data_IF_414216351680
#
_entry.id   IF_414216351680
#
_cell.length_a   1.000
_cell.length_b   1.000
_cell.length_c   1.000
_cell.angle_alpha   90.00
_cell.angle_beta   90.00
_cell.angle_gamma   90.00
#
_symmetry.space_group_name_H-M   'P 1'
#
loop_
_entity.id
_entity.type
_entity.pdbx_description
1 polymer ?
#
# COMPACT_ATOMS: atom_id res chain seq x y z
N UNK A 1 32.67 43.39 27.68
CA UNK A 1 33.53 42.80 28.76
C UNK A 1 32.99 41.21 29.28
N UNK A 2 31.94 40.67 28.14
CA UNK A 2 33.05 39.81 27.15
C UNK A 2 33.25 38.67 28.33
N UNK A 3 33.48 37.07 27.95
CA UNK A 3 33.47 36.77 26.42
C UNK A 3 33.16 35.23 26.81
N UNK A 4 32.47 34.59 26.23
CA UNK A 4 32.02 32.81 26.18
C UNK A 4 32.70 31.68 26.81
N UNK A 5 31.47 30.61 26.91
CA UNK A 5 32.17 29.44 25.88
C UNK A 5 30.86 28.59 25.97
N UNK A 6 30.09 27.84 25.52
CA UNK A 6 30.15 26.73 25.04
C UNK A 6 30.20 25.62 25.26
N UNK A 7 29.69 24.57 24.97
CA UNK A 7 28.96 24.01 24.07
C UNK A 7 27.84 22.86 24.81
N UNK A 8 26.67 22.34 24.21
CA UNK A 8 25.82 21.20 24.67
C UNK A 8 24.76 21.22 23.91
N UNK A 9 25.25 20.41 22.26
CA UNK A 9 24.10 19.91 21.05
C UNK A 9 24.38 18.45 21.87
N UNK A 10 22.40 18.25 21.93
CA UNK A 10 21.99 16.87 21.48
C UNK A 10 20.54 17.05 21.25
N UNK A 11 19.82 16.60 20.37
CA UNK A 11 19.85 16.23 19.11
C UNK A 11 19.06 16.27 18.08
N UNK A 12 19.04 17.23 17.06
CA UNK A 12 17.73 16.90 15.96
C UNK A 12 17.83 15.68 15.68
N UNK A 13 17.25 15.32 15.76
CA UNK A 13 17.38 13.67 14.99
C UNK A 13 16.24 13.95 13.55
N UNK A 14 17.11 13.89 12.69
CA UNK A 14 16.77 14.01 11.09
C UNK A 14 14.93 13.03 11.47
N UNK A 15 14.47 13.67 11.12
CA UNK A 15 12.89 12.33 11.19
C UNK A 15 12.74 12.76 9.84
N UNK A 16 13.74 11.83 8.91
CA UNK A 16 13.39 11.33 7.31
C UNK A 16 12.75 10.05 7.32
N UNK A 17 12.32 9.84 8.27
CA UNK A 17 11.22 8.64 8.61
C UNK A 17 10.09 8.90 8.46
N UNK A 18 9.28 8.04 7.70
CA UNK A 18 7.71 8.16 7.49
C UNK A 18 7.19 7.73 8.43
N UNK A 19 6.04 8.31 8.86
CA UNK A 19 4.95 7.65 9.87
C UNK A 19 4.67 5.89 10.17
N UNK A 20 4.46 5.15 11.23
CA UNK A 20 4.27 4.11 11.76
C UNK A 20 2.70 3.38 11.90
N UNK A 21 2.66 2.55 10.96
CA UNK A 21 1.03 1.75 10.95
C UNK A 21 0.99 0.54 11.89
N UNK A 22 0.50 0.58 12.27
CA UNK A 22 -0.19 -1.03 12.60
C UNK A 22 -1.36 -1.28 12.14
N UNK A 23 -1.99 -0.71 11.17
CA UNK A 23 -3.52 -0.86 10.38
C UNK A 23 -2.96 -2.14 9.52
N UNK A 24 -4.11 -3.44 9.66
CA UNK A 24 -4.41 -4.32 8.59
C UNK A 24 -4.40 -4.53 7.56
N UNK A 25 -4.49 -3.34 6.99
CA UNK A 25 -4.95 -2.77 5.57
C UNK A 25 -3.68 -1.76 5.10
N UNK A 26 -3.07 -2.08 4.27
CA UNK A 26 -2.51 -0.56 3.43
C UNK A 26 -2.81 -0.61 2.33
N UNK A 27 -2.97 0.35 1.83
CA UNK A 27 -2.92 0.34 -0.01
C UNK A 27 -2.90 1.89 0.01
N UNK A 28 -2.92 1.78 -1.75
CA UNK A 28 -2.62 3.00 -2.24
C UNK A 28 -3.48 3.52 -3.26
N UNK A 29 -4.22 4.95 -3.57
CA UNK A 29 -4.99 5.38 -4.67
C UNK A 29 -4.36 6.65 -4.99
N UNK A 30 -4.34 6.73 -7.02
CA UNK A 30 -4.09 8.02 -6.96
C UNK A 30 -5.21 9.03 -6.84
N UNK A 31 -5.13 10.04 -7.25
CA UNK A 31 -5.72 10.98 -7.66
C UNK A 31 -7.37 10.95 -8.02
N UNK A 32 -7.82 9.75 -8.64
CA UNK A 32 -8.86 9.29 -9.21
C UNK A 32 -9.58 9.12 -7.94
N UNK A 33 -8.98 8.06 -6.66
CA UNK A 33 -9.54 7.77 -5.32
C UNK A 33 -10.43 6.56 -6.28
N UNK A 34 -10.49 5.57 -6.85
CA UNK A 34 -10.89 4.78 -6.80
C UNK A 34 -11.01 3.58 -5.59
N UNK A 35 -9.70 3.37 -5.52
CA UNK A 35 -9.12 2.44 -4.60
C UNK A 35 -9.68 2.63 -3.05
N UNK A 36 -9.26 3.64 -3.13
CA UNK A 36 -9.62 4.79 -1.64
C UNK A 36 -11.12 4.83 -1.15
N UNK A 37 -11.73 5.09 -2.53
CA UNK A 37 -13.06 4.50 -2.50
C UNK A 37 -14.21 2.83 -1.72
N UNK A 38 -13.24 2.09 -2.40
CA UNK A 38 -13.57 0.98 -2.45
C UNK A 38 -12.71 0.75 -0.82
N UNK A 39 -11.57 1.02 -0.27
CA UNK A 39 -11.27 0.65 0.93
C UNK A 39 -11.82 1.14 2.16
N UNK A 40 -12.64 2.41 1.78
CA UNK A 40 -13.71 3.19 2.79
C UNK A 40 -14.69 2.39 2.93
N UNK A 41 -14.76 1.55 1.65
CA UNK A 41 -16.45 0.53 2.44
C UNK A 41 -16.28 -0.57 2.65
N UNK A 42 -15.19 -0.81 3.67
CA UNK A 42 -14.76 -2.11 3.72
C UNK A 42 -15.17 -2.11 5.58
N UNK A 43 -15.07 -0.91 6.03
CA UNK A 43 -15.02 0.03 7.14
C UNK A 43 -13.76 -1.18 8.37
N UNK A 44 -12.82 -1.37 7.79
CA UNK A 44 -11.63 -1.86 8.64
C UNK A 44 -10.39 -0.93 8.63
N UNK A 45 -9.87 -0.70 9.59
CA UNK A 45 -8.52 -0.17 9.72
C UNK A 45 -7.67 -0.38 9.05
N UNK A 46 -7.61 1.12 7.73
CA UNK A 46 -6.93 1.09 6.94
C UNK A 46 -5.33 2.40 6.81
N UNK A 47 -4.54 2.15 6.57
CA UNK A 47 -3.31 3.29 6.15
C UNK A 47 -3.38 3.57 4.53
N UNK A 48 -3.67 4.89 4.35
CA UNK A 48 -2.99 5.21 2.89
C UNK A 48 -1.37 5.53 2.96
N UNK A 49 -1.09 4.98 1.76
CA UNK A 49 0.25 5.38 1.53
C UNK A 49 0.35 6.88 1.05
N UNK A 50 1.28 7.82 1.10
CA UNK A 50 1.11 8.96 0.14
C UNK A 50 1.68 9.13 -1.06
N UNK A 51 0.39 10.37 -1.43
CA UNK A 51 0.53 10.19 -2.76
C UNK A 51 1.50 10.46 -4.04
N UNK A 52 2.39 10.97 -3.07
CA UNK A 52 3.86 11.73 -3.97
C UNK A 52 4.73 11.05 -3.51
N UNK A 53 5.60 10.74 -3.94
CA UNK A 53 6.85 9.62 -3.89
C UNK A 53 8.46 10.33 -3.22
N UNK A 54 7.97 11.59 -3.38
CA UNK A 54 8.95 12.50 -2.58
C UNK A 54 8.88 12.32 -1.14
N UNK A 55 7.37 12.12 -0.53
CA UNK A 55 7.01 12.54 0.88
C UNK A 55 7.44 10.95 1.60
N UNK A 56 8.25 10.90 2.93
CA UNK A 56 8.18 10.00 3.66
C UNK A 56 7.26 8.52 3.10
N UNK A 57 7.44 7.70 3.16
CA UNK A 57 6.71 6.57 3.02
C UNK A 57 5.91 5.99 4.73
N UNK A 58 5.15 5.02 4.54
CA UNK A 58 4.43 4.22 6.11
C UNK A 58 5.46 3.26 6.34
N UNK A 59 5.85 3.27 7.73
CA UNK A 59 6.81 1.95 8.08
C UNK A 59 5.43 1.24 8.96
N UNK A 60 5.35 0.35 8.26
CA UNK A 60 4.69 -1.01 8.96
C UNK A 60 4.99 -1.80 10.19
N UNK A 61 4.23 -1.81 11.04
CA UNK A 61 4.36 -2.69 12.55
C UNK A 61 3.67 -4.07 12.76
N UNK A 62 3.12 -4.39 12.53
CA UNK A 62 1.96 -5.54 12.11
C UNK A 62 2.01 -5.95 10.97
N UNK A 63 1.78 -7.32 10.49
CA UNK A 63 1.64 -8.04 9.52
C UNK A 63 0.31 -7.71 9.02
N UNK A 64 0.28 -7.08 7.48
CA UNK A 64 -0.93 -6.27 6.88
C UNK A 64 -1.41 -7.13 4.90
N UNK A 65 -2.39 -6.97 4.82
CA UNK A 65 -2.52 -7.17 3.35
C UNK A 65 -2.49 -5.54 2.64
N UNK A 66 -1.85 -5.82 1.38
CA UNK A 66 -1.49 -4.43 0.19
C UNK A 66 -2.82 -4.02 -0.56
N UNK A 67 -3.42 -3.59 -0.60
CA UNK A 67 -4.25 -3.09 -1.77
C UNK A 67 -3.75 -2.50 -2.83
N UNK A 68 -3.78 -2.58 -3.94
CA UNK A 68 -3.18 -1.54 -4.93
C UNK A 68 -3.61 -1.45 -6.54
N UNK A 69 -3.92 -0.28 -6.81
CA UNK A 69 -4.09 -0.57 -8.26
C UNK A 69 -3.23 -0.73 -9.39
N UNK A 70 -3.29 -1.10 -10.35
CA UNK A 70 -2.84 -1.46 -11.65
C UNK A 70 -2.57 -0.10 -12.43
N UNK A 71 -1.50 0.20 -12.92
CA UNK A 71 -1.37 1.11 -13.86
C UNK A 71 -0.53 0.30 -14.82
N UNK A 72 -0.12 0.95 -16.01
CA UNK A 72 0.61 1.03 -16.89
C UNK A 72 -0.07 0.32 -18.37
N UNK A 73 0.14 0.27 -19.27
CA UNK A 73 -0.86 0.29 -20.86
C UNK A 73 -1.13 -0.97 -21.37
N UNK A 74 -1.38 -1.33 -22.38
CA UNK A 74 -1.89 -3.02 -22.84
C UNK A 74 -0.37 -3.35 -22.48
N UNK A 75 0.71 -2.99 -22.67
CA UNK A 75 2.31 -4.15 -22.93
C UNK A 75 2.68 -4.15 -20.72
N UNK A 76 1.52 -4.01 -19.95
CA UNK A 76 2.02 -3.80 -18.65
C UNK A 76 3.51 -3.34 -18.20
N UNK A 77 4.02 -2.59 -18.98
CA UNK A 77 4.83 -1.30 -18.26
C UNK A 77 4.86 -0.55 -17.04
N UNK A 78 5.25 -0.43 -15.72
CA UNK A 78 5.02 0.05 -15.01
C UNK A 78 3.74 -0.02 -14.28
N UNK A 79 3.25 -1.45 -14.15
CA UNK A 79 1.73 -1.71 -13.72
C UNK A 79 2.28 -1.24 -12.13
N UNK A 80 2.91 -1.88 -11.39
CA UNK A 80 2.90 -1.92 -10.22
C UNK A 80 3.46 0.02 -10.03
N UNK A 81 2.48 0.86 -9.10
CA UNK A 81 2.51 2.16 -8.32
C UNK A 81 4.10 2.62 -8.10
N UNK A 82 5.06 3.33 -8.07
CA UNK A 82 6.00 4.12 -7.33
C UNK A 82 6.02 4.31 -6.33
N UNK A 83 4.94 4.34 -5.88
CA UNK A 83 4.84 4.77 -4.17
C UNK A 83 5.05 3.26 -3.65
N UNK A 84 4.34 2.13 -4.02
CA UNK A 84 3.99 1.04 -3.78
C UNK A 84 5.64 0.11 -3.56
N UNK A 85 6.28 0.34 -4.78
CA UNK A 85 7.67 -0.14 -5.10
C UNK A 85 8.49 0.40 -3.99
N UNK A 86 8.32 2.03 -3.79
CA UNK A 86 9.08 2.89 -2.94
C UNK A 86 8.91 1.97 -1.41
N UNK A 87 7.42 1.93 -1.16
CA UNK A 87 7.12 1.16 0.47
C UNK A 87 7.71 -0.14 0.59
N UNK A 88 7.39 -1.25 -0.49
CA UNK A 88 8.16 -2.60 -0.54
C UNK A 88 9.65 -2.57 -0.80
N UNK A 89 10.55 -1.64 -1.02
CA UNK A 89 11.62 -1.84 -1.38
C UNK A 89 11.84 -1.80 0.38
N UNK A 90 11.45 -1.07 1.49
CA UNK A 90 11.90 -1.35 2.83
C UNK A 90 11.95 -2.58 3.09
N UNK A 91 12.84 -3.59 3.55
CA UNK A 91 12.24 -4.56 3.95
C UNK A 91 11.69 -5.31 4.81
N UNK A 92 11.06 -4.24 6.23
CA UNK A 92 10.44 -4.31 7.12
C UNK A 92 8.91 -4.37 6.90
N UNK A 93 8.87 -3.21 6.06
CA UNK A 93 7.41 -3.30 5.54
C UNK A 93 7.03 -4.77 4.54
N UNK A 94 8.41 -4.58 4.00
CA UNK A 94 7.83 -6.15 3.12
C UNK A 94 7.84 -7.76 3.36
N UNK A 95 8.96 -7.50 4.88
CA UNK A 95 8.82 -8.87 5.59
C UNK A 95 6.82 -8.97 6.56
N UNK A 96 6.37 -7.58 6.63
CA UNK A 96 5.06 -7.96 7.20
C UNK A 96 4.07 -8.08 6.13
N UNK A 97 4.36 -8.20 4.97
CA UNK A 97 3.21 -8.60 3.76
C UNK A 97 2.87 -10.20 3.82
N UNK A 98 1.49 -9.91 3.86
CA UNK A 98 0.50 -11.45 4.16
C UNK A 98 -0.09 -11.75 2.85
N UNK A 99 -0.85 -10.46 2.09
CA UNK A 99 -1.14 -10.78 0.87
C UNK A 99 -1.55 -9.99 -0.09
N UNK A 100 -2.19 -9.78 -1.27
CA UNK A 100 -2.28 -8.93 -2.05
C UNK A 100 -3.65 -8.86 -2.45
N UNK A 101 -4.45 -7.74 -2.46
CA UNK A 101 -5.71 -6.85 -3.42
C UNK A 101 -5.58 -6.24 -4.46
N UNK A 102 -5.62 -6.61 -5.76
CA UNK A 102 -5.86 -5.90 -7.12
C UNK A 102 -6.68 -5.17 -7.22
N UNK A 103 -6.91 -4.04 -7.55
CA UNK A 103 -7.64 -2.59 -8.56
C UNK A 103 -7.24 -3.07 -9.65
N UNK A 104 -8.53 -2.91 -10.78
CA UNK A 104 -7.73 -2.99 -12.46
C UNK A 104 -9.44 -2.48 -12.92
N UNK A 105 -9.43 -2.74 -14.42
CA UNK A 105 -10.30 -2.64 -15.26
C UNK A 105 -10.39 -3.52 -15.86
N UNK A 106 -11.19 -4.22 -16.46
CA UNK A 106 -11.45 -5.43 -17.13
C UNK A 106 -11.04 -5.29 -18.73
N UNK A 107 -11.20 -3.98 -18.92
CA UNK A 107 -11.14 -3.40 -20.42
C UNK A 107 -9.14 -3.71 -20.75
N UNK A 108 -8.69 -4.09 -19.93
CA UNK A 108 -7.47 -4.25 -20.08
C UNK A 108 -6.75 -5.38 -20.43
N UNK A 109 -8.01 -6.51 -20.37
CA UNK A 109 -7.65 -8.06 -20.45
C UNK A 109 -6.81 -8.47 -19.84
N UNK A 110 -5.76 -9.09 -20.42
CA UNK A 110 -4.94 -9.69 -19.86
C UNK A 110 -3.56 -9.24 -18.82
N UNK A 111 -3.67 -7.86 -18.74
CA UNK A 111 -3.11 -7.06 -17.77
C UNK A 111 -3.94 -6.68 -16.73
N UNK A 112 -5.43 -7.06 -16.79
CA UNK A 112 -6.33 -6.85 -15.81
C UNK A 112 -6.03 -7.36 -14.01
N UNK A 113 -5.53 -6.40 -13.06
CA UNK A 113 -4.86 -6.43 -11.88
C UNK A 113 -3.51 -7.02 -11.83
N UNK A 114 -2.90 -6.58 -13.27
CA UNK A 114 -1.67 -7.54 -12.93
C UNK A 114 -0.23 -7.00 -12.13
N UNK A 115 -0.59 -6.02 -11.31
CA UNK A 115 -0.19 -5.37 -10.35
C UNK A 115 0.50 -6.16 -9.33
N UNK A 116 -0.92 -6.95 -8.74
CA UNK A 116 -1.06 -7.72 -8.00
C UNK A 116 -0.34 -9.08 -7.65
N UNK A 117 -0.56 -9.84 -9.45
CA UNK A 117 0.30 -10.73 -9.72
C UNK A 117 1.53 -10.62 -9.41
N UNK A 118 2.23 -9.21 -10.05
CA UNK A 118 3.70 -9.02 -9.70
C UNK A 118 4.15 -8.78 -8.29
N UNK A 119 3.33 -8.22 -7.62
CA UNK A 119 3.43 -8.53 -5.91
C UNK A 119 3.42 -9.62 -5.75
N UNK A 120 2.29 -10.43 -5.46
CA UNK A 120 1.99 -11.61 -5.37
C UNK A 120 3.63 -12.59 -5.52
N UNK A 121 4.30 -12.41 -6.72
CA UNK A 121 5.39 -13.50 -6.83
C UNK A 121 6.64 -12.83 -6.37
N UNK A 122 6.80 -11.60 -6.60
CA UNK A 122 7.67 -11.31 -6.17
C UNK A 122 8.13 -10.84 -4.63
N UNK A 123 6.79 -11.22 -3.94
CA UNK A 123 6.83 -11.19 -2.46
C UNK A 123 6.73 -12.24 -1.88
N UNK A 124 6.29 -13.35 -2.68
CA UNK A 124 5.56 -14.37 -2.44
C UNK A 124 4.75 -14.54 -1.63
N UNK A 125 3.51 -13.69 -1.54
CA UNK A 125 2.59 -13.64 -0.93
C UNK A 125 1.02 -14.15 -1.86
N UNK A 126 0.24 -14.92 -1.26
CA UNK A 126 -1.03 -14.44 -2.29
C UNK A 126 -1.65 -13.27 -2.93
N UNK A 127 -2.05 -13.51 -3.80
CA UNK A 127 -3.33 -12.80 -4.55
C UNK A 127 -4.55 -13.45 -3.75
N UNK A 128 -4.83 -12.37 -2.92
CA UNK A 128 -6.24 -12.58 -2.67
C UNK A 128 -7.65 -12.41 -2.89
N UNK A 129 -7.37 -11.56 -3.33
CA UNK A 129 -8.87 -10.85 -4.21
C UNK A 129 -8.72 -10.02 -5.32
N UNK A 130 -9.37 -9.57 -6.89
CA UNK A 130 -9.36 -8.75 -7.87
C UNK A 130 -10.81 -8.13 -7.92
N UNK A 131 -10.67 -7.17 -7.88
CA UNK A 131 -12.02 -6.06 -7.90
C UNK A 131 -11.72 -5.18 -9.35
N UNK A 132 -12.86 -4.16 -10.06
CA UNK A 132 -12.85 -3.38 -10.74
C UNK A 132 -13.08 -1.81 -10.36
N UNK A 133 -12.12 -0.90 -10.96
CA UNK A 133 -12.77 0.15 -10.51
C UNK A 133 -12.46 0.51 -9.06
N UNK A 134 -13.56 1.10 -8.43
CA UNK A 134 -13.82 1.50 -6.84
C UNK A 134 -14.66 -0.15 -6.60
N UNK A 135 -14.79 -1.26 -6.93
CA UNK A 135 -15.85 -2.20 -6.69
C UNK A 135 -16.75 -2.06 -6.32
N UNK A 136 -17.77 -3.31 -6.66
CA UNK A 136 -19.54 -3.28 -6.30
C UNK A 136 -19.50 -3.96 -4.87
N UNK A 137 -20.70 -3.81 -4.29
CA UNK A 137 -21.03 -4.00 -2.86
C UNK A 137 -20.49 -5.62 -2.90
N UNK A 138 -20.96 -6.60 -4.12
CA UNK A 138 -20.29 -7.92 -3.77
C UNK A 138 -19.11 -8.09 -3.58
N UNK A 139 -18.16 -7.33 -4.49
CA UNK A 139 -16.65 -7.18 -3.82
C UNK A 139 -16.51 -7.08 -2.80
N UNK A 140 -17.02 -5.59 -2.09
CA UNK A 140 -17.05 -5.41 -0.84
C UNK A 140 -17.27 -7.17 0.03
N UNK A 141 -18.37 -7.00 0.01
CA UNK A 141 -18.51 -8.48 1.10
C UNK A 141 -17.77 -9.44 1.29
N UNK A 142 -17.20 -9.91 -0.51
CA UNK A 142 -16.49 -11.11 -0.50
C UNK A 142 -14.75 -10.80 -0.06
N UNK A 143 -14.42 -9.52 0.28
CA UNK A 143 -13.83 -9.14 0.77
C UNK A 143 -13.10 -8.79 2.43
N UNK A 144 -14.58 -8.53 2.78
CA UNK A 144 -14.62 -8.33 4.38
C UNK A 144 -14.49 -10.08 4.74
N UNK A 145 -15.45 -10.64 4.20
CA UNK A 145 -15.78 -12.27 4.70
C UNK A 145 -14.40 -12.26 4.56
N UNK A 146 -13.49 -13.05 3.19
CA UNK A 146 -11.85 -13.10 2.98
C UNK A 146 -10.77 -12.48 3.83
N UNK A 147 -11.05 -11.55 4.16
CA UNK A 147 -10.18 -10.94 5.14
C UNK A 147 -10.26 -11.55 6.32
N UNK A 148 -11.95 -12.00 6.99
CA UNK A 148 -12.02 -12.11 8.24
C UNK A 148 -11.85 -13.84 8.57
N UNK A 149 -11.67 -14.50 7.45
CA UNK A 149 -11.43 -15.75 7.23
C UNK A 149 -9.88 -16.11 7.24
N UNK A 150 -9.05 -15.19 6.46
CA UNK A 150 -7.48 -15.07 6.46
C UNK A 150 -6.77 -14.81 7.62
N UNK A 151 -7.26 -13.82 8.74
CA UNK A 151 -6.71 -13.59 9.79
C UNK A 151 -6.94 -14.20 11.48
N UNK A 152 -8.10 -15.15 10.91
CA UNK A 152 -7.90 -16.40 11.89
C UNK A 152 -6.97 -17.23 11.95
#
# INVERSE_FOLDING_TARGET
MDERSATGVSGDTDTTDGAFTEAPLIYFSSVSDNTHRFVGKLGIESARMPLLTREPTLRATRPYVLVLPTYGGIAGERAVPRQVVKFLNNEQNRSLLRGVIGAGNTNFGETYCLAADIVAAKCAVPVLYKFEVMGTSEDVDRVINGLEEFWT
#
